data_IF_877486157900
#
_entry.id   IF_877486157900
#
_cell.length_a   1.000
_cell.length_b   1.000
_cell.length_c   1.000
_cell.angle_alpha   90.00
_cell.angle_beta   90.00
_cell.angle_gamma   90.00
#
_symmetry.space_group_name_H-M   'P 1'
#
loop_
_entity.id
_entity.type
_entity.pdbx_description
1 polymer ?
#
# COMPACT_ATOMS: atom_id res chain seq x y z
N UNK A 1 6.74 -7.83 -13.20
CA UNK A 1 8.11 -7.54 -12.73
C UNK A 1 7.81 -7.08 -11.07
N UNK A 2 8.35 -7.95 -9.77
CA UNK A 2 9.02 -7.51 -9.00
C UNK A 2 9.91 -6.45 -8.33
N UNK A 3 9.71 -5.20 -7.95
CA UNK A 3 10.84 -4.35 -7.81
C UNK A 3 10.66 -3.62 -6.74
N UNK A 4 11.53 -3.42 -5.27
CA UNK A 4 11.45 -2.51 -4.26
C UNK A 4 10.93 -1.09 -4.83
N UNK A 5 9.64 -0.81 -3.74
CA UNK A 5 9.56 0.75 -3.91
C UNK A 5 10.49 1.70 -3.90
N UNK A 6 10.53 2.80 -4.55
CA UNK A 6 11.20 3.90 -4.48
C UNK A 6 10.53 4.72 -4.47
N UNK A 7 11.18 5.50 -2.87
CA UNK A 7 10.61 6.79 -2.78
C UNK A 7 9.83 8.19 -3.18
N UNK A 8 9.88 7.53 -4.35
CA UNK A 8 8.60 8.94 -5.10
C UNK A 8 7.47 9.17 -5.45
N UNK A 9 6.97 10.24 -4.73
CA UNK A 9 5.51 10.82 -4.51
C UNK A 9 5.01 10.11 -5.27
N UNK A 10 5.05 9.82 -6.77
CA UNK A 10 3.77 9.11 -7.57
C UNK A 10 3.66 7.55 -7.49
N UNK A 11 4.45 7.20 -6.88
CA UNK A 11 5.07 5.86 -7.04
C UNK A 11 4.14 5.23 -5.61
N UNK A 12 4.27 5.97 -4.54
CA UNK A 12 3.88 6.30 -3.32
C UNK A 12 2.42 6.36 -3.64
N UNK A 13 1.76 7.45 -4.09
CA UNK A 13 0.24 7.60 -4.46
C UNK A 13 -0.17 6.92 -5.24
N UNK A 14 0.38 5.52 -6.19
CA UNK A 14 -0.18 4.47 -6.82
C UNK A 14 -0.51 3.57 -6.00
N UNK A 15 0.81 3.46 -5.16
CA UNK A 15 0.48 2.53 -4.05
C UNK A 15 -0.40 2.43 -2.83
N UNK A 16 -0.86 3.44 -2.30
CA UNK A 16 -2.18 4.45 -1.91
C UNK A 16 -3.16 4.59 -2.45
N UNK A 17 -3.20 4.21 -3.79
CA UNK A 17 -4.68 4.09 -4.48
C UNK A 17 -5.11 2.69 -4.55
N UNK A 18 -4.17 1.94 -4.36
CA UNK A 18 -4.32 0.11 -4.09
C UNK A 18 -4.52 -0.68 -2.55
N UNK A 19 -3.63 0.71 -1.58
CA UNK A 19 -4.15 0.31 -0.60
C UNK A 19 -5.80 0.88 -0.11
N UNK A 20 -5.87 2.09 -0.20
CA UNK A 20 -7.10 2.26 0.21
C UNK A 20 -8.45 1.77 -0.40
N UNK A 21 -8.32 1.46 -2.02
CA UNK A 21 -9.20 0.30 -2.75
C UNK A 21 -9.42 -1.01 -1.86
N UNK A 22 -8.50 -1.86 -1.79
CA UNK A 22 -8.07 -3.00 -1.78
C UNK A 22 -8.78 -3.64 -0.30
N UNK A 23 -8.11 -1.97 0.74
CA UNK A 23 -8.10 -2.16 2.15
C UNK A 23 -9.72 -2.19 2.62
N UNK A 24 -10.72 -1.15 1.86
CA UNK A 24 -11.41 -0.77 1.77
C UNK A 24 -12.61 -2.19 1.34
N UNK A 25 -12.27 -2.73 0.44
CA UNK A 25 -13.15 -4.03 -0.31
C UNK A 25 -12.95 -4.94 0.21
N UNK A 26 -11.67 -5.05 0.67
CA UNK A 26 -11.07 -6.47 1.44
C UNK A 26 -12.42 -6.70 2.98
N UNK A 27 -12.37 -5.10 3.57
CA UNK A 27 -12.31 -5.01 5.16
C UNK A 27 -14.17 -4.24 5.11
N UNK A 28 -15.01 -4.67 4.11
CA UNK A 28 -16.17 -3.97 4.05
C UNK A 28 -17.14 -3.87 5.08
N UNK A 29 -16.72 -5.13 6.21
CA UNK A 29 -17.38 -5.02 7.69
C UNK A 29 -16.68 -3.86 8.57
N UNK A 30 -15.41 -3.55 8.71
CA UNK A 30 -15.24 -1.98 8.85
C UNK A 30 -15.63 -1.19 8.33
N UNK A 31 -16.27 0.52 8.92
CA UNK A 31 -16.37 1.56 8.49
C UNK A 31 -15.78 2.00 7.68
N UNK A 32 -15.91 2.56 6.46
CA UNK A 32 -15.03 3.22 4.96
C UNK A 32 -14.33 4.47 6.47
N UNK A 33 -14.86 5.18 6.99
CA UNK A 33 -14.48 6.21 7.92
C UNK A 33 -13.30 5.98 8.47
N UNK A 34 -13.11 4.96 9.14
CA UNK A 34 -12.23 4.18 10.06
C UNK A 34 -10.62 4.36 8.90
N UNK A 35 -10.96 3.72 7.97
CA UNK A 35 -9.78 3.38 6.59
C UNK A 35 -9.38 5.02 6.19
N UNK A 36 -10.00 5.29 5.98
CA UNK A 36 -10.32 7.15 5.21
C UNK A 36 -8.87 7.96 6.85
N UNK A 37 -9.39 7.12 7.91
CA UNK A 37 -9.18 8.57 9.18
C UNK A 37 -7.69 7.71 8.84
N UNK A 38 -7.29 6.17 8.92
CA UNK A 38 -5.96 5.75 8.73
C UNK A 38 -4.88 6.35 7.94
N UNK A 39 -5.45 6.60 6.65
CA UNK A 39 -5.05 6.65 4.95
C UNK A 39 -3.29 7.48 5.09
N UNK A 40 -3.71 8.90 5.91
CA UNK A 40 -2.83 9.93 6.52
C UNK A 40 -1.06 9.03 6.77
N UNK A 41 -1.65 8.64 8.02
CA UNK A 41 -0.83 7.75 8.40
C UNK A 41 -0.07 6.59 7.94
N UNK A 42 -0.83 6.10 7.63
CA UNK A 42 -0.39 4.62 6.57
C UNK A 42 1.01 5.43 5.77
N UNK A 43 0.23 6.59 4.82
CA UNK A 43 1.25 7.01 3.46
C UNK A 43 2.51 7.52 4.26
N UNK A 44 2.39 8.25 4.98
CA UNK A 44 3.49 9.39 6.04
C UNK A 44 4.22 8.54 7.08
N UNK A 45 3.94 7.76 7.67
CA UNK A 45 4.23 6.81 8.83
C UNK A 45 4.84 5.30 8.27
N UNK A 46 3.89 4.81 8.01
CA UNK A 46 4.11 3.60 7.39
C UNK A 46 4.88 2.63 6.31
N UNK A 47 4.65 3.72 4.87
CA UNK A 47 5.48 3.11 3.85
C UNK A 47 6.87 3.79 3.66
N UNK A 48 7.45 4.88 4.75
CA UNK A 48 8.57 5.40 4.55
C UNK A 48 9.51 4.11 5.32
N UNK A 49 8.66 3.86 6.44
CA UNK A 49 9.96 3.01 7.18
C UNK A 49 9.68 1.21 7.11
N UNK A 50 8.44 0.79 6.13
CA UNK A 50 8.42 -0.40 5.85
C UNK A 50 9.22 -0.92 4.08
N UNK A 51 9.37 -2.02 4.43
CA UNK A 51 10.45 -2.50 3.75
C UNK A 51 9.09 -3.09 2.37
N UNK A 52 8.85 -1.90 1.35
CA UNK A 52 7.97 -2.39 0.53
C UNK A 52 8.13 -2.41 -0.93
N UNK A 53 8.07 -3.70 -1.98
CA UNK A 53 7.96 -4.02 -2.89
C UNK A 53 6.39 -3.73 -3.79
N UNK A 54 7.12 -3.51 -5.22
CA UNK A 54 5.99 -3.15 -5.88
C UNK A 54 5.82 -4.48 -7.04
N UNK A 55 4.88 -4.81 -7.83
CA UNK A 55 4.31 -5.98 -8.60
C UNK A 55 4.22 -4.65 -9.49
N UNK A 56 4.79 -4.92 -10.46
CA UNK A 56 4.78 -4.23 -12.17
C UNK A 56 4.79 -4.65 -13.08
N UNK A 57 3.43 -4.67 -14.17
CA UNK A 57 2.66 -5.32 -15.13
C UNK A 57 2.59 -4.26 -16.25
N UNK A 58 3.10 -4.29 -17.41
CA UNK A 58 3.34 -3.63 -18.58
C UNK A 58 3.48 -1.98 -18.38
N UNK A 59 4.49 -1.81 -17.20
CA UNK A 59 5.24 -0.26 -16.67
C UNK A 59 3.74 0.14 -15.20
N UNK A 60 2.56 -0.50 -15.00
CA UNK A 60 1.78 0.17 -14.47
C UNK A 60 2.43 -0.88 -13.16
N UNK A 61 2.44 -0.11 -11.94
CA UNK A 61 1.68 -1.10 -10.58
C UNK A 61 0.24 -1.73 -10.28
N UNK A 62 0.38 -2.87 -10.16
CA UNK A 62 -0.68 -3.44 -9.58
C UNK A 62 -0.84 -4.30 -8.57
N UNK A 63 0.37 -4.46 -7.81
CA UNK A 63 -0.08 -4.11 -6.54
C UNK A 63 1.49 -4.28 -5.63
N UNK A 64 1.45 -4.43 -4.31
CA UNK A 64 2.41 -3.96 -3.67
C UNK A 64 2.20 -5.14 -2.17
N UNK A 65 3.70 -5.09 -1.84
CA UNK A 65 3.32 -5.87 -0.27
C UNK A 65 4.57 -4.89 0.47
N UNK A 66 4.23 -4.53 1.98
CA UNK A 66 4.93 -3.84 2.82
C UNK A 66 5.23 -4.66 3.82
N UNK A 67 6.29 -4.46 4.77
CA UNK A 67 6.85 -5.56 5.87
C UNK A 67 7.45 -4.36 6.25
N UNK A 68 6.62 -4.29 7.47
CA UNK A 68 7.13 -3.31 8.71
C UNK A 68 8.06 -4.45 10.08
N UNK A 69 9.30 -3.69 10.50
CA UNK A 69 10.03 -4.50 11.22
C UNK A 69 10.38 -5.91 10.86
N UNK A 70 9.53 -6.83 9.95
CA UNK A 70 10.15 -7.78 9.38
C UNK A 70 9.09 -8.86 10.11
N UNK A 71 8.05 -8.52 10.67
CA UNK A 71 6.93 -8.92 11.38
C UNK A 71 5.45 -8.86 10.93
N UNK A 72 5.04 -7.28 10.26
CA UNK A 72 3.94 -7.25 10.02
C UNK A 72 4.19 -7.19 8.83
N UNK A 73 2.57 -7.83 7.85
CA UNK A 73 2.57 -8.00 6.60
C UNK A 73 1.50 -7.08 6.23
N UNK A 74 1.34 -5.96 5.17
CA UNK A 74 0.63 -5.90 4.31
C UNK A 74 0.55 -6.08 3.33
N UNK A 75 -0.59 -6.82 2.26
CA UNK A 75 -0.18 -7.13 1.15
C UNK A 75 -1.33 -6.82 0.31
N UNK A 76 -1.24 -5.96 -1.27
CA UNK A 76 -2.69 -5.91 -1.89
C UNK A 76 -2.19 -6.03 -3.27
N UNK A 77 -3.38 -6.73 -4.18
CA UNK A 77 -3.31 -6.57 -5.47
C UNK A 77 -3.99 -6.60 -6.28
N UNK A 78 -4.60 -5.84 -7.38
CA UNK A 78 -5.81 -4.86 -7.96
C UNK A 78 -6.23 -6.07 -8.80
#
# INVERSE_FOLDING_TARGET
>A
MIRKLDMNVEKIDKVMTIWKESTINAHEFIPKDYWLGNYNVVKEKYIPIADTYIYLEENEIKGFISILDGEYIGAFIC
#
